data_IF_992518086061
#
_entry.id   IF_992518086061
#
_cell.length_a   1.000
_cell.length_b   1.000
_cell.length_c   1.000
_cell.angle_alpha   90.00
_cell.angle_beta   90.00
_cell.angle_gamma   90.00
#
_symmetry.space_group_name_H-M   'P 1'
#
loop_
_entity.id
_entity.type
_entity.pdbx_description
1 polymer ?
#
# COMPACT_ATOMS: atom_id res chain seq x y z
N UNK A 1 0.73 6.40 19.18
CA UNK A 1 -0.09 7.64 18.73
C UNK A 1 -0.79 6.60 17.33
N UNK A 2 -1.84 7.15 16.48
CA UNK A 2 -2.46 6.53 15.30
C UNK A 2 -1.50 6.43 13.95
N UNK A 3 -1.77 5.82 13.22
CA UNK A 3 -1.12 5.82 11.97
C UNK A 3 -1.87 6.74 11.09
N UNK A 4 -1.13 7.13 10.09
CA UNK A 4 -1.33 8.12 9.02
C UNK A 4 -2.16 6.93 7.97
N UNK A 5 -3.35 7.64 7.67
CA UNK A 5 -4.01 6.97 6.86
C UNK A 5 -4.56 7.78 5.15
N UNK A 6 -4.15 7.52 4.64
CA UNK A 6 -4.59 7.84 3.00
C UNK A 6 -5.33 7.60 2.01
N UNK A 7 -6.09 8.24 1.26
CA UNK A 7 -7.03 7.57 0.29
C UNK A 7 -6.86 7.95 -1.20
N UNK A 8 -7.44 7.20 -1.54
CA UNK A 8 -6.94 7.24 -3.48
C UNK A 8 -8.51 7.33 -3.99
N UNK A 9 -9.08 8.35 -4.69
CA UNK A 9 -10.30 8.19 -4.99
C UNK A 9 -10.54 7.60 -6.53
N UNK A 10 -10.03 6.64 -6.38
CA UNK A 10 -9.98 6.08 -8.30
C UNK A 10 -10.42 6.86 -8.87
N UNK A 11 -9.91 7.65 -9.76
CA UNK A 11 -10.05 8.70 -10.51
C UNK A 11 -9.07 8.51 -11.37
N UNK A 12 -7.94 8.72 -11.28
CA UNK A 12 -6.85 8.44 -12.33
C UNK A 12 -5.85 7.16 -11.64
N UNK A 13 -5.79 6.29 -12.29
CA UNK A 13 -4.68 5.08 -11.92
C UNK A 13 -3.06 5.10 -12.95
N UNK A 14 -2.39 5.04 -12.15
CA UNK A 14 -0.92 4.84 -13.07
C UNK A 14 -1.20 3.99 -13.37
N UNK A 15 -0.63 3.87 -15.12
CA UNK A 15 -0.25 2.67 -16.21
C UNK A 15 1.16 2.99 -15.92
N UNK A 16 1.60 2.77 -14.87
CA UNK A 16 3.49 2.05 -14.81
C UNK A 16 3.67 0.92 -15.26
N UNK A 17 4.27 0.71 -16.61
CA UNK A 17 4.49 -0.75 -17.19
C UNK A 17 4.93 -1.64 -15.78
N UNK A 18 5.26 -2.93 -16.21
CA UNK A 18 6.02 -3.81 -15.58
C UNK A 18 7.54 -3.63 -16.46
N UNK A 19 8.79 -3.40 -16.25
CA UNK A 19 9.91 -3.19 -16.50
C UNK A 19 10.18 -4.71 -16.95
N UNK A 20 11.05 -5.18 -18.28
CA UNK A 20 11.90 -6.05 -18.86
C UNK A 20 12.44 -6.44 -17.72
N UNK A 21 12.78 -7.76 -17.39
CA UNK A 21 13.15 -8.38 -16.36
C UNK A 21 12.46 -8.26 -15.27
N UNK A 22 11.12 -8.15 -15.23
CA UNK A 22 10.54 -8.14 -13.72
C UNK A 22 9.51 -8.30 -14.20
N UNK A 23 8.79 -9.49 -13.06
CA UNK A 23 7.32 -9.84 -13.30
C UNK A 23 6.81 -9.92 -11.79
N UNK A 24 5.34 -9.87 -11.94
CA UNK A 24 4.39 -9.30 -11.00
C UNK A 24 3.72 -10.79 -11.19
N UNK A 25 3.42 -11.21 -9.98
CA UNK A 25 2.18 -12.54 -9.99
C UNK A 25 1.76 -12.61 -8.37
N UNK A 26 0.80 -13.44 -8.56
CA UNK A 26 0.03 -13.49 -6.57
C UNK A 26 1.18 -14.60 -6.35
N UNK A 27 0.52 -14.38 -4.99
CA UNK A 27 1.53 -15.52 -3.96
C UNK A 27 0.67 -16.80 -4.20
N UNK A 28 1.49 -17.72 -4.25
CA UNK A 28 0.93 -19.54 -4.05
C UNK A 28 1.03 -20.02 -2.89
N UNK A 29 0.31 -21.00 -2.80
CA UNK A 29 0.19 -21.87 -1.40
C UNK A 29 1.85 -22.28 -1.20
N UNK A 30 2.41 -22.40 0.06
CA UNK A 30 3.53 -22.96 0.83
C UNK A 30 4.30 -21.89 0.71
N UNK A 31 4.52 -20.59 0.39
CA UNK A 31 5.31 -19.34 0.21
C UNK A 31 4.88 -18.48 1.48
N UNK A 32 4.64 -18.76 2.56
CA UNK A 32 4.12 -17.67 3.13
C UNK A 32 5.86 -17.26 4.28
N UNK A 33 6.89 -18.53 4.08
CA UNK A 33 7.92 -17.96 4.92
C UNK A 33 8.51 -16.92 4.22
N UNK A 34 8.37 -16.76 2.77
CA UNK A 34 8.90 -16.15 1.64
C UNK A 34 8.60 -14.36 1.91
N UNK A 35 6.97 -14.29 2.07
CA UNK A 35 6.50 -13.46 2.47
C UNK A 35 6.46 -12.80 3.85
N UNK A 36 6.78 -13.96 4.75
CA UNK A 36 7.38 -13.00 5.80
C UNK A 36 8.70 -12.61 5.88
N UNK A 37 9.65 -13.09 5.53
CA UNK A 37 10.73 -12.65 5.00
C UNK A 37 10.74 -11.41 4.20
N UNK A 38 10.44 -11.11 3.41
CA UNK A 38 10.00 -10.15 2.62
C UNK A 38 9.61 -8.61 3.74
N UNK A 39 8.76 -8.72 4.57
CA UNK A 39 7.72 -8.48 5.24
C UNK A 39 8.72 -7.91 6.65
N UNK A 40 9.89 -8.76 7.10
CA UNK A 40 10.98 -8.61 8.00
C UNK A 40 11.81 -7.16 7.63
N UNK A 41 11.81 -6.78 6.61
CA UNK A 41 12.52 -5.93 5.99
C UNK A 41 11.92 -4.35 6.41
N UNK A 42 11.73 -4.46 7.93
CA UNK A 42 11.00 -3.39 8.22
C UNK A 42 9.16 -2.73 7.91
N UNK A 43 8.59 -3.98 8.01
CA UNK A 43 6.95 -4.05 8.13
C UNK A 43 6.34 -4.90 9.16
N UNK A 44 6.97 -5.98 9.87
CA UNK A 44 7.34 -6.66 10.92
C UNK A 44 8.45 -7.20 11.40
N UNK A 45 8.28 -6.70 12.94
CA UNK A 45 9.57 -7.55 13.58
C UNK A 45 9.77 -9.45 13.10
N UNK A 46 10.74 -9.78 13.19
CA UNK A 46 11.36 -10.74 13.54
C UNK A 46 10.43 -12.26 13.74
N UNK A 47 10.24 -12.92 12.89
CA UNK A 47 9.17 -14.09 13.13
C UNK A 47 9.69 -15.69 13.70
N UNK A 48 9.43 -16.02 14.82
CA UNK A 48 9.56 -17.19 15.52
C UNK A 48 8.92 -18.20 15.03
N UNK A 49 8.75 -18.50 13.57
CA UNK A 49 8.51 -19.72 12.92
C UNK A 49 7.16 -19.96 13.14
N UNK A 50 6.34 -18.83 13.94
CA UNK A 50 4.73 -19.05 13.99
C UNK A 50 3.83 -18.28 12.99
N UNK A 51 4.30 -17.75 11.87
CA UNK A 51 3.65 -16.83 10.91
C UNK A 51 2.70 -16.11 11.83
N UNK A 52 2.92 -15.29 12.48
CA UNK A 52 2.01 -14.60 13.62
C UNK A 52 1.19 -13.51 12.96
N UNK A 53 2.65 -12.76 12.16
CA UNK A 53 2.49 -11.20 11.26
C UNK A 53 1.38 -11.80 9.81
N UNK A 54 1.43 -13.11 9.38
CA UNK A 54 1.13 -13.44 8.29
C UNK A 54 -0.46 -13.98 8.53
N UNK A 55 -0.57 -14.35 10.05
CA UNK A 55 -1.62 -14.70 10.50
C UNK A 55 -3.16 -13.66 10.84
N UNK A 56 -2.53 -12.98 11.38
CA UNK A 56 -2.79 -11.41 11.32
C UNK A 56 -3.40 -10.70 10.10
N UNK A 57 -2.33 -10.43 9.50
CA UNK A 57 -2.13 -9.54 8.14
C UNK A 57 -3.02 -9.95 7.23
N UNK A 58 -2.95 -11.26 7.09
CA UNK A 58 -3.75 -11.79 5.83
C UNK A 58 -4.62 -12.55 6.23
N UNK A 59 -4.54 -13.89 6.95
CA UNK A 59 -5.55 -14.52 7.08
C UNK A 59 -6.86 -14.19 8.21
N UNK A 60 -6.48 -13.12 9.02
CA UNK A 60 -7.01 -12.62 9.90
C UNK A 60 -8.42 -11.50 9.32
N UNK A 61 -8.35 -11.15 8.10
CA UNK A 61 -8.70 -10.41 7.25
C UNK A 61 -9.69 -10.34 6.67
N UNK A 62 -10.98 -10.24 7.05
CA UNK A 62 -12.28 -10.40 5.78
C UNK A 62 -12.41 -9.95 4.62
N UNK A 63 -12.65 -10.87 3.46
CA UNK A 63 -12.88 -10.85 2.18
C UNK A 63 -11.41 -10.76 1.45
N UNK A 64 -10.10 -10.83 2.47
CA UNK A 64 -8.82 -11.61 2.01
C UNK A 64 -9.09 -12.99 1.42
N UNK A 65 -8.01 -13.14 0.08
CA UNK A 65 -7.90 -14.47 -0.42
C UNK A 65 -6.57 -14.15 -0.85
N UNK A 66 -5.20 -14.86 -0.23
CA UNK A 66 -3.91 -14.65 -0.53
C UNK A 66 -3.13 -15.30 -1.89
N UNK A 67 -4.32 -15.78 -3.03
CA UNK A 67 -3.82 -16.53 -3.71
C UNK A 67 -4.77 -15.53 -4.83
N UNK A 68 -5.42 -14.55 -4.51
CA UNK A 68 -6.22 -13.61 -5.26
C UNK A 68 -5.33 -12.25 -4.86
N UNK A 69 -5.13 -11.83 -4.10
CA UNK A 69 -4.89 -10.44 -3.21
C UNK A 69 -3.07 -10.14 -2.73
N UNK A 70 -2.66 -11.21 -2.76
CA UNK A 70 -1.02 -10.84 -2.35
C UNK A 70 -0.21 -10.79 -3.60
N UNK A 71 0.59 -10.18 -3.82
CA UNK A 71 1.16 -10.05 -4.63
C UNK A 71 2.45 -9.78 -4.55
N UNK A 72 3.43 -11.04 -5.76
CA UNK A 72 4.79 -10.59 -5.19
C UNK A 72 5.68 -10.32 -6.59
N UNK A 73 6.43 -9.52 -6.69
CA UNK A 73 7.21 -8.85 -7.46
C UNK A 73 8.69 -9.57 -7.31
N UNK A 74 9.09 -10.02 -8.25
CA UNK A 74 10.13 -10.94 -8.96
C UNK A 74 10.84 -10.68 -10.04
N UNK A 75 12.41 -10.83 -9.53
CA UNK A 75 13.19 -10.63 -10.68
C UNK A 75 13.04 -11.69 -11.32
N UNK A 76 14.67 -12.14 -12.29
CA UNK A 76 15.08 -13.02 -12.77
C UNK A 76 14.74 -14.60 -11.95
N UNK A 77 14.74 -15.88 -12.09
CA UNK A 77 14.20 -16.52 -11.61
C UNK A 77 12.94 -17.26 -10.94
N UNK A 78 12.12 -16.02 -10.87
CA UNK A 78 10.81 -16.04 -10.11
C UNK A 78 11.01 -15.95 -8.60
N UNK A 79 12.17 -15.80 -8.06
CA UNK A 79 11.94 -15.50 -6.71
C UNK A 79 11.55 -14.03 -6.06
N UNK A 80 10.26 -13.77 -5.87
CA UNK A 80 10.20 -13.12 -5.02
C UNK A 80 10.86 -11.82 -4.20
N UNK A 81 10.88 -10.99 -3.86
CA UNK A 81 12.32 -9.38 -3.09
C UNK A 81 11.33 -8.65 -2.94
N UNK A 82 9.93 -8.40 -3.15
CA UNK A 82 8.80 -7.28 -2.72
C UNK A 82 7.43 -7.74 -2.66
N UNK A 83 6.32 -7.70 -2.00
CA UNK A 83 5.09 -8.05 -1.60
C UNK A 83 3.95 -6.57 -1.75
N UNK A 84 3.09 -6.77 -1.99
CA UNK A 84 1.54 -5.80 -1.71
C UNK A 84 0.90 -6.51 -2.00
N UNK A 85 -0.51 -6.06 -0.88
CA UNK A 85 -1.91 -6.96 -0.67
C UNK A 85 -2.57 -5.75 -1.28
N UNK A 86 -3.39 -6.00 -2.04
CA UNK A 86 -4.68 -5.15 -2.72
C UNK A 86 -5.99 -5.99 -2.39
N UNK A 87 -6.76 -5.33 -1.63
CA UNK A 87 -8.01 -6.56 -1.86
C UNK A 87 -9.25 -5.26 -1.85
N UNK A 88 -10.42 -5.95 -2.44
CA UNK A 88 -11.54 -5.07 -1.40
C UNK A 88 -12.48 -5.73 -0.27
N UNK A 89 -12.81 -4.70 1.00
CA UNK A 89 -13.26 -4.98 1.82
C UNK A 89 -15.08 -5.05 1.54
N UNK A 90 -15.00 -6.20 2.47
CA UNK A 90 -17.16 -6.15 2.45
C UNK A 90 -17.71 -5.07 2.12
N UNK A 91 -17.16 -4.04 2.82
CA UNK A 91 -18.42 -2.63 2.62
C UNK A 91 -17.61 -1.87 1.49
N UNK A 92 -17.01 -2.99 0.32
CA UNK A 92 -16.79 -2.10 -1.36
C UNK A 92 -15.29 -1.06 -1.18
N UNK A 93 -14.76 -0.95 -0.30
CA UNK A 93 -13.83 0.09 0.15
C UNK A 93 -12.22 -0.86 -0.22
N UNK A 94 -11.50 -0.70 -1.04
CA UNK A 94 -10.30 -1.40 -1.73
C UNK A 94 -9.28 -0.56 -0.36
N UNK A 95 -8.75 -1.77 0.03
CA UNK A 95 -7.36 -1.81 0.62
C UNK A 95 -6.04 -1.71 -0.42
N UNK A 96 -4.97 -1.25 0.13
CA UNK A 96 -3.65 -1.13 -0.25
C UNK A 96 -2.77 -1.67 1.23
N UNK A 97 -2.65 -2.73 1.24
CA UNK A 97 -2.17 -3.81 2.55
C UNK A 97 -0.54 -4.28 2.42
N UNK A 98 0.05 -4.39 3.30
CA UNK A 98 1.26 -4.98 3.41
C UNK A 98 2.18 -5.23 2.67
N UNK A 99 2.97 -3.61 1.64
CA UNK A 99 3.44 -2.92 0.90
C UNK A 99 5.34 -3.62 2.08
N UNK A 100 5.76 -4.20 0.55
CA UNK A 100 7.80 -4.39 1.64
C UNK A 100 8.32 -4.56 0.25
N UNK A 101 9.19 -4.14 0.79
CA UNK A 101 10.37 -5.05 -0.40
C UNK A 101 11.72 -4.84 0.14
N UNK A 102 12.34 -6.02 -0.16
CA UNK A 102 14.03 -6.23 -0.06
C UNK A 102 14.50 -5.41 -0.21
N UNK A 103 15.81 -4.67 0.16
CA UNK A 103 16.79 -3.40 0.44
C UNK A 103 17.22 -3.64 -1.04
N UNK A 104 17.67 -5.39 -1.77
CA UNK A 104 18.41 -5.38 -2.89
C UNK A 104 17.62 -4.84 -4.32
N UNK A 105 16.29 -4.77 -3.83
CA UNK A 105 15.80 -4.03 -4.87
C UNK A 105 14.95 -2.62 -5.02
N UNK A 106 15.39 -2.03 -3.82
CA UNK A 106 15.05 -0.15 -3.42
C UNK A 106 15.13 0.73 -4.61
N UNK A 107 14.41 1.31 -4.39
CA UNK A 107 14.90 2.42 -5.54
C UNK A 107 14.96 2.14 -7.18
N UNK A 108 14.53 1.16 -7.45
CA UNK A 108 13.99 0.68 -8.79
C UNK A 108 12.43 1.20 -9.23
N UNK A 109 11.84 2.05 -8.75
CA UNK A 109 10.42 2.19 -8.56
C UNK A 109 9.59 1.35 -8.32
N UNK A 110 9.90 -0.14 -7.55
CA UNK A 110 9.67 -1.16 -7.17
C UNK A 110 8.06 -0.68 -6.70
N UNK A 111 7.47 0.27 -5.80
CA UNK A 111 6.68 0.65 -4.90
C UNK A 111 5.71 1.34 -6.10
N UNK A 112 6.23 1.72 -7.26
CA UNK A 112 5.76 2.42 -8.33
C UNK A 112 4.58 1.26 -9.30
N UNK A 113 5.30 0.48 -9.62
CA UNK A 113 5.26 -0.61 -9.96
C UNK A 113 4.13 -1.36 -9.24
N UNK A 114 4.14 -1.64 -8.33
CA UNK A 114 3.28 -2.78 -7.49
C UNK A 114 1.88 -1.99 -7.16
N UNK A 115 1.79 -0.36 -7.23
CA UNK A 115 0.73 0.57 -6.80
C UNK A 115 0.13 0.61 -8.08
N UNK A 116 0.99 0.71 -8.99
CA UNK A 116 0.06 0.46 -10.53
C UNK A 116 -1.05 -1.06 -10.84
N UNK A 117 -0.20 -1.79 -10.58
CA UNK A 117 -1.16 -3.36 -10.75
C UNK A 117 -1.97 -3.55 -9.59
N UNK A 118 -1.61 -3.30 -8.55
CA UNK A 118 -2.46 -3.22 -7.03
C UNK A 118 -3.81 -2.07 -7.61
N UNK A 119 -3.61 -1.19 -7.95
CA UNK A 119 -4.83 -0.32 -7.75
C UNK A 119 -5.55 -0.50 -8.99
N UNK A 120 -4.94 -0.83 -10.15
CA UNK A 120 -5.76 -1.59 -11.76
C UNK A 120 -6.42 -2.95 -11.18
N UNK A 121 -6.21 -3.54 -10.45
CA UNK A 121 -7.15 -4.74 -9.70
C UNK A 121 -8.15 -4.13 -8.74
N UNK A 122 -7.77 -3.33 -8.10
CA UNK A 122 -8.77 -2.90 -6.87
C UNK A 122 -9.44 -2.30 -8.27
N UNK A 123 -9.71 -1.17 -9.46
CA UNK A 123 -10.40 -0.69 -10.24
C UNK A 123 -11.24 -1.93 -10.72
N UNK A 124 -10.83 -2.80 -11.14
CA UNK A 124 -11.57 -3.81 -11.93
C UNK A 124 -12.78 -4.73 -10.69
N UNK A 125 -12.48 -4.52 -9.50
CA UNK A 125 -13.38 -5.30 -8.94
C UNK A 125 -14.11 -4.64 -7.66
N UNK A 126 -13.83 -3.35 -7.92
CA UNK A 126 -14.28 -2.33 -7.01
C UNK A 126 -15.86 -1.90 -7.86
N UNK A 127 -17.15 -1.91 -7.12
CA UNK A 127 -18.57 -2.21 -7.93
C UNK A 127 -19.15 -0.78 -6.99
N UNK A 128 -18.97 -0.90 -6.30
CA UNK A 128 -19.50 0.06 -5.03
C UNK A 128 -18.86 2.05 -5.90
N UNK A 129 -19.70 2.92 -5.06
CA UNK A 129 -19.51 4.34 -5.24
C UNK A 129 -19.93 5.39 -4.00
N UNK A 130 -18.54 5.84 -3.59
CA UNK A 130 -17.81 6.06 -3.89
C UNK A 130 -16.81 4.97 -4.32
N UNK A 131 -16.18 5.23 -5.40
CA UNK A 131 -14.90 4.38 -5.69
C UNK A 131 -13.41 5.10 -4.75
N UNK A 132 -13.04 4.33 -3.54
CA UNK A 132 -11.59 5.22 -2.58
C UNK A 132 -11.22 3.43 -2.26
N UNK A 133 -9.72 4.25 -2.41
CA UNK A 133 -8.72 2.82 -2.11
C UNK A 133 -8.09 3.73 -0.96
N UNK A 134 -7.88 2.89 0.19
CA UNK A 134 -7.05 3.28 1.09
C UNK A 134 -5.85 2.58 1.66
N UNK A 135 -5.30 3.21 2.74
CA UNK A 135 -3.73 2.53 3.26
C UNK A 135 -3.72 3.35 4.43
N UNK A 136 -3.02 2.56 5.22
CA UNK A 136 -2.53 2.93 6.37
C UNK A 136 -0.85 3.02 6.85
N UNK A 137 -0.10 4.08 7.08
CA UNK A 137 1.40 4.59 7.25
C UNK A 137 1.87 4.67 8.44
N UNK A 138 2.91 4.37 9.21
CA UNK A 138 3.55 5.42 9.94
C UNK A 138 4.39 6.78 9.28
N UNK A 139 4.66 8.05 10.60
CA UNK A 139 5.40 8.93 10.06
C UNK A 139 6.45 8.97 9.66
N UNK A 140 7.23 7.85 9.92
CA UNK A 140 8.85 7.78 9.59
C UNK A 140 8.84 6.87 8.48
N UNK A 141 8.01 6.38 8.13
CA UNK A 141 8.31 5.07 6.52
C UNK A 141 7.97 6.83 5.24
N UNK A 142 9.09 7.41 5.38
CA UNK A 142 9.65 8.56 4.36
C UNK A 142 9.33 8.00 2.91
N UNK A 143 10.15 7.17 2.64
CA UNK A 143 10.08 6.69 1.00
C UNK A 143 8.85 5.99 0.90
N UNK A 144 7.51 5.52 1.62
CA UNK A 144 6.49 5.33 1.56
C UNK A 144 5.16 5.98 1.06
N UNK A 145 5.49 6.69 2.24
CA UNK A 145 4.64 8.49 1.83
C UNK A 145 5.03 9.13 1.00
N UNK A 146 6.36 9.15 0.39
CA UNK A 146 7.12 10.48 -0.88
C UNK A 146 5.44 8.94 -2.16
N UNK A 147 5.96 7.83 -2.08
CA UNK A 147 5.47 7.04 -3.44
C UNK A 147 3.90 7.11 -3.12
N UNK A 148 3.58 6.81 -1.92
CA UNK A 148 2.20 7.19 -2.10
C UNK A 148 1.57 8.45 -2.68
N UNK A 149 2.02 9.37 -1.92
CA UNK A 149 1.73 11.01 -3.11
C UNK A 149 1.98 10.98 -4.03
N UNK A 150 3.12 10.56 -4.72
CA UNK A 150 3.19 10.59 -6.16
C UNK A 150 2.04 9.66 -7.11
N UNK A 151 1.51 8.47 -5.97
CA UNK A 151 0.79 8.07 -6.68
C UNK A 151 -0.80 8.07 -6.87
N UNK A 152 -0.91 9.29 -6.00
CA UNK A 152 -2.19 9.89 -5.56
C UNK A 152 -3.16 10.02 -5.32
N UNK A 153 -2.26 9.48 -3.45
CA UNK A 153 -2.79 9.11 -2.11
C UNK A 153 -2.96 10.34 -1.89
N UNK A 154 -3.84 10.91 -1.28
CA UNK A 154 -4.40 12.14 -0.39
C UNK A 154 -4.41 11.74 1.45
N UNK A 155 -3.91 12.71 1.52
CA UNK A 155 -4.15 12.73 3.18
C UNK A 155 -5.13 13.05 3.94
N UNK A 156 -5.87 11.63 5.42
CA UNK A 156 -7.01 11.57 5.50
C UNK A 156 -7.00 12.37 7.30
N UNK A 157 -7.79 13.34 6.84
CA UNK A 157 -8.11 13.82 8.52
C UNK A 157 -9.06 13.46 9.31
N UNK A 158 -8.57 12.61 10.21
CA UNK A 158 -9.38 11.65 10.83
C UNK A 158 -9.78 11.46 12.51
N UNK A 159 -8.17 11.87 12.88
CA UNK A 159 -8.10 12.71 14.26
C UNK A 159 -7.37 13.80 14.59
N UNK A 160 -7.55 14.50 15.55
CA UNK A 160 -6.61 15.47 16.48
C UNK A 160 -5.73 16.17 15.52
N UNK A 161 -4.85 15.71 15.31
CA UNK A 161 -3.25 15.73 15.21
C UNK A 161 -3.05 15.86 13.52
N UNK A 162 -3.79 14.76 13.21
CA UNK A 162 -3.35 14.46 11.57
C UNK A 162 -3.36 15.71 10.99
N UNK A 163 -3.76 17.14 10.88
CA UNK A 163 -3.34 17.96 10.10
C UNK A 163 -2.54 18.76 10.55
N UNK A 164 -1.64 18.69 11.80
CA UNK A 164 -0.66 19.14 11.66
C UNK A 164 0.51 17.77 11.37
N UNK A 165 0.88 16.89 11.67
CA UNK A 165 1.38 15.79 11.16
C UNK A 165 1.33 15.79 9.73
N UNK A 166 0.45 15.76 9.17
CA UNK A 166 0.70 15.80 7.58
C UNK A 166 1.30 16.95 7.19
N UNK A 167 0.86 18.62 8.06
CA UNK A 167 1.43 19.87 7.53
C UNK A 167 2.96 19.72 7.49
N UNK A 168 2.90 18.77 8.71
CA UNK A 168 5.10 18.79 8.52
C UNK A 168 5.56 17.92 8.12
N UNK A 169 4.69 16.86 7.65
CA UNK A 169 5.56 15.66 6.81
C UNK A 169 5.62 16.33 5.49
N UNK A 170 4.20 16.98 4.63
CA UNK A 170 4.30 17.83 3.06
C UNK A 170 5.43 18.73 3.33
N UNK A 171 5.60 19.76 4.37
CA UNK A 171 6.93 20.65 4.37
C UNK A 171 7.98 20.16 4.36
N UNK A 172 8.44 19.55 4.99
CA UNK A 172 9.54 18.26 5.18
C UNK A 172 10.02 17.89 3.63
N UNK A 173 8.83 17.28 3.32
CA UNK A 173 9.19 16.96 2.01
C UNK A 173 8.96 17.47 0.81
N UNK A 174 8.73 18.74 0.84
CA UNK A 174 8.07 19.60 -0.07
C UNK A 174 7.48 19.51 -1.11
N UNK A 175 6.23 19.17 -0.53
CA UNK A 175 5.33 18.53 -1.28
C UNK A 175 3.80 19.71 -1.04
N UNK A 176 3.57 20.91 -2.19
CA UNK A 176 2.49 21.75 -1.73
C UNK A 176 1.35 21.60 -2.44
N UNK A 177 -0.07 22.33 -1.76
CA UNK A 177 -1.23 21.98 -2.39
C UNK A 177 -2.03 20.77 -2.43
N UNK A 178 -1.54 20.17 -1.20
CA UNK A 178 -1.89 18.53 -0.83
C UNK A 178 -3.62 18.54 -0.51
N UNK A 179 -4.22 18.11 -1.06
CA UNK A 179 -5.68 17.99 -0.90
C UNK A 179 -5.63 16.76 0.49
N UNK A 180 -6.27 17.44 1.20
CA UNK A 180 -7.03 16.44 2.59
C UNK A 180 -8.24 16.08 2.66
N UNK A 181 -8.38 14.94 2.67
CA UNK A 181 -9.72 14.37 2.72
C UNK A 181 -10.28 13.89 4.03
N UNK A 182 -11.46 13.73 4.09
CA UNK A 182 -12.42 12.92 5.50
C UNK A 182 -11.95 11.51 5.12
N UNK A 183 -12.22 10.39 6.24
CA UNK A 183 -12.50 9.28 5.79
C UNK A 183 -13.37 8.18 4.37
N UNK A 184 -14.32 9.80 3.91
CA UNK A 184 -15.40 9.06 3.16
C UNK A 184 -14.96 9.40 1.74
N UNK A 185 -13.87 10.20 1.43
CA UNK A 185 -12.88 10.71 0.25
C UNK A 185 -13.46 12.32 0.20
N UNK A 186 -14.14 13.24 0.95
CA UNK A 186 -14.84 14.79 0.76
C UNK A 186 -13.51 15.43 1.04
N UNK A 187 -13.14 16.22 0.35
CA UNK A 187 -11.96 17.46 0.69
C UNK A 187 -12.42 17.70 1.97
N UNK A 188 -11.61 18.30 2.70
CA UNK A 188 -11.27 19.34 4.21
C UNK A 188 -10.57 20.61 3.97
N UNK A 189 -9.97 20.46 3.21
CA UNK A 189 -8.78 21.52 3.02
C UNK A 189 -7.35 21.22 2.21
N UNK A 190 -6.78 22.26 2.14
CA UNK A 190 -5.40 21.91 1.49
C UNK A 190 -4.22 22.90 2.49
N UNK A 191 -3.10 21.49 2.05
CA UNK A 191 -1.53 21.55 2.89
C UNK A 191 -1.32 22.50 2.10
N UNK A 192 -0.52 24.03 2.56
CA UNK A 192 0.15 24.95 1.49
C UNK A 192 1.46 24.72 1.72
#
# INVERSE_FOLDING_TARGET
>A
MKQLMMIHRMEQIDDYPVPEGWTIRNWREGEVEIWTRICENGLCGPDDGTFSSWKGAILGREGLVPERDVFFVCRENDIPEATLTAYVHPDGVGDIHMVAAAPSIRGNNVNRMMLAVGMKKLDAEMTHRPRITELTTDDWRIPAIVGYLKAGFQPVNYDDDMVERWTKLCNDLNFHGIEMLTEQGEATGIIL
#
